data_IF_497807127633
#
_entry.id   IF_497807127633
#
_cell.length_a   1.000
_cell.length_b   1.000
_cell.length_c   1.000
_cell.angle_alpha   90.00
_cell.angle_beta   90.00
_cell.angle_gamma   90.00
#
_symmetry.space_group_name_H-M   'P 1'
#
loop_
_entity.id
_entity.type
_entity.pdbx_description
1 polymer ?
#
# COMPACT_ATOMS: atom_id res chain seq x y z
N UNK A 1 -3.68 3.73 -4.20
CA UNK A 1 -2.63 3.63 -4.15
C UNK A 1 -1.89 2.79 -3.59
N UNK A 2 -1.48 3.00 -2.05
CA UNK A 2 -0.49 2.58 -1.46
C UNK A 2 -0.51 0.80 -1.58
N UNK A 3 -1.72 0.61 -1.73
CA UNK A 3 -2.15 -1.04 -1.67
C UNK A 3 -1.88 -1.70 -3.10
N UNK A 4 -2.13 -0.65 -3.85
CA UNK A 4 -1.46 -1.22 -5.57
C UNK A 4 0.52 -1.18 -5.43
N UNK A 5 0.87 -0.04 -4.74
CA UNK A 5 2.23 -0.49 -4.69
C UNK A 5 2.96 -1.46 -3.92
N UNK A 6 2.24 -1.86 -3.23
CA UNK A 6 2.67 -2.64 -2.09
C UNK A 6 2.63 -4.42 -2.98
N UNK A 7 1.60 -4.63 -3.43
CA UNK A 7 1.45 -5.28 -4.43
C UNK A 7 2.44 -5.65 -5.17
N UNK A 8 2.36 -4.83 -6.03
CA UNK A 8 3.85 -4.93 -7.39
C UNK A 8 5.21 -4.75 -6.65
N UNK A 9 5.40 -4.73 -5.83
CA UNK A 9 6.08 -5.12 -5.04
C UNK A 9 6.52 -6.70 -4.78
N UNK A 10 5.67 -7.13 -3.67
CA UNK A 10 5.07 -8.23 -3.79
C UNK A 10 5.36 -9.25 -4.93
N UNK A 11 4.56 -9.04 -5.60
CA UNK A 11 4.94 -9.32 -7.18
C UNK A 11 6.15 -9.96 -7.31
N UNK A 12 6.91 -8.88 -7.99
CA UNK A 12 8.46 -8.77 -8.49
C UNK A 12 9.71 -9.59 -7.69
N UNK A 13 8.80 -10.06 -6.26
CA UNK A 13 9.68 -10.66 -5.58
C UNK A 13 9.65 -11.92 -5.80
N UNK A 14 8.73 -12.90 -6.18
CA UNK A 14 8.21 -13.53 -6.70
C UNK A 14 9.16 -14.00 -8.27
N UNK A 15 9.75 -13.38 -8.65
CA UNK A 15 10.64 -13.32 -9.88
C UNK A 15 11.95 -13.66 -9.62
N UNK A 16 12.49 -14.35 -10.26
CA UNK A 16 14.10 -14.52 -10.48
C UNK A 16 14.77 -13.01 -10.08
N UNK A 17 14.99 -12.60 -9.04
CA UNK A 17 15.53 -11.82 -8.93
C UNK A 17 17.36 -11.94 -7.61
N UNK A 18 18.23 -10.23 -7.55
CA UNK A 18 19.00 -10.94 -6.81
C UNK A 18 18.89 -10.40 -5.25
N UNK A 19 19.73 -11.00 -4.33
CA UNK A 19 19.43 -10.78 -2.85
C UNK A 19 19.25 -9.66 -2.48
N UNK A 20 20.22 -8.73 -2.84
CA UNK A 20 20.08 -7.47 -2.89
C UNK A 20 18.58 -6.77 -3.55
N UNK A 21 18.40 -6.71 -4.16
CA UNK A 21 17.04 -6.07 -4.71
C UNK A 21 15.96 -6.76 -3.98
N UNK A 22 15.69 -7.77 -3.81
CA UNK A 22 14.81 -8.91 -2.59
C UNK A 22 14.84 -7.82 -1.56
N UNK A 23 15.75 -7.62 -0.66
CA UNK A 23 16.03 -6.18 0.32
C UNK A 23 16.00 -5.16 0.02
N UNK A 24 15.40 -4.39 -1.04
CA UNK A 24 15.57 -3.28 -1.20
C UNK A 24 14.12 -2.85 -1.48
N UNK A 25 13.25 -4.45 -1.94
CA UNK A 25 11.89 -4.39 -2.11
C UNK A 25 11.56 -4.38 -0.96
N UNK A 26 12.06 -5.86 0.01
CA UNK A 26 11.44 -5.64 1.14
C UNK A 26 11.05 -4.68 2.10
N UNK A 27 12.53 -3.96 2.68
CA UNK A 27 12.68 -2.22 2.70
C UNK A 27 11.72 -1.35 2.72
N UNK A 28 11.40 -1.23 1.49
CA UNK A 28 10.20 -0.71 0.38
C UNK A 28 8.26 -0.83 0.98
N UNK A 29 8.71 -2.30 0.75
CA UNK A 29 6.93 -3.03 1.25
C UNK A 29 6.74 -2.64 2.77
N UNK A 30 8.25 -2.56 3.46
CA UNK A 30 8.10 -2.41 4.92
C UNK A 30 7.17 -0.87 5.26
N UNK A 31 8.11 -0.15 4.76
CA UNK A 31 8.08 1.49 4.88
C UNK A 31 6.16 1.60 3.84
N UNK A 32 6.04 1.01 3.28
CA UNK A 32 5.05 1.42 2.68
C UNK A 32 3.32 0.88 3.79
N UNK A 33 3.90 -0.19 3.96
CA UNK A 33 2.86 -0.39 5.30
C UNK A 33 2.84 0.39 6.91
N UNK A 34 4.17 1.07 7.05
CA UNK A 34 4.01 2.31 8.35
C UNK A 34 3.17 2.89 7.63
N UNK A 35 3.67 3.59 6.78
CA UNK A 35 2.93 4.80 5.37
C UNK A 35 1.07 4.63 5.97
N UNK A 36 0.76 3.33 5.47
CA UNK A 36 -0.49 2.85 5.59
C UNK A 36 -1.25 2.63 7.06
N UNK A 37 0.02 2.61 7.75
CA UNK A 37 -0.87 2.43 9.26
C UNK A 37 -0.82 3.87 9.79
N UNK A 38 0.12 4.66 9.40
CA UNK A 38 -0.02 6.10 9.92
C UNK A 38 -1.14 6.70 9.51
N UNK A 39 -1.41 6.61 8.10
CA UNK A 39 -2.23 7.20 7.41
C UNK A 39 -3.51 6.28 8.19
N UNK A 40 -3.93 5.61 8.82
CA UNK A 40 -5.40 4.84 9.23
C UNK A 40 -5.53 5.39 10.61
N UNK A 41 -4.60 5.42 11.39
CA UNK A 41 -4.36 6.47 12.58
C UNK A 41 -4.93 7.67 12.55
N UNK A 42 -4.38 8.46 11.53
CA UNK A 42 -4.65 9.71 11.12
C UNK A 42 -6.58 9.89 10.68
N UNK A 43 -6.65 8.73 10.24
CA UNK A 43 -7.52 9.22 9.93
C UNK A 43 -9.13 8.53 11.17
N UNK A 44 -9.09 7.77 11.88
CA UNK A 44 -9.09 7.07 13.00
C UNK A 44 -9.36 8.38 14.40
N UNK A 45 -8.70 9.29 14.44
CA UNK A 45 -8.56 9.99 14.98
C UNK A 45 -9.07 11.23 14.78
N UNK A 46 -9.64 11.82 13.38
CA UNK A 46 -10.57 12.86 13.06
C UNK A 46 -12.64 12.16 13.41
N UNK A 47 -12.53 12.93 14.11
CA UNK A 47 -14.16 12.28 14.67
C UNK A 47 -15.04 13.19 13.66
N UNK A 48 -15.31 12.32 12.74
CA UNK A 48 -16.66 12.41 12.23
C UNK A 48 -16.54 12.00 10.90
N UNK A 49 -18.30 11.63 10.43
CA UNK A 49 -18.68 10.56 9.43
C UNK A 49 -18.09 10.83 8.08
N UNK A 50 -16.88 10.19 7.78
CA UNK A 50 -16.30 10.06 5.89
C UNK A 50 -17.41 9.38 5.70
N UNK A 51 -18.23 9.94 4.64
CA UNK A 51 -19.46 9.17 3.25
C UNK A 51 -17.98 8.90 2.08
N UNK A 52 -18.61 7.73 1.90
CA UNK A 52 -17.45 7.37 0.62
C UNK A 52 -18.16 7.00 -0.15
N UNK A 53 -18.53 7.71 -1.41
CA UNK A 53 -19.39 7.58 -2.44
C UNK A 53 -18.47 7.41 -3.53
N UNK A 54 -19.02 6.02 -4.23
CA UNK A 54 -18.04 5.79 -5.37
C UNK A 54 -19.47 5.21 -7.07
N UNK A 55 -19.19 6.09 -7.91
CA UNK A 55 -19.82 5.56 -8.87
C UNK A 55 -18.82 4.94 -9.97
N UNK A 56 -19.16 3.71 -10.64
CA UNK A 56 -18.22 3.39 -11.24
C UNK A 56 -19.22 3.19 -12.78
N UNK A 57 -19.16 3.61 -13.59
CA UNK A 57 -19.88 3.84 -15.05
C UNK A 57 -19.35 2.50 -16.28
N UNK A 58 -19.89 1.80 -16.34
CA UNK A 58 -19.68 0.81 -17.41
C UNK A 58 -20.60 0.96 -18.57
N UNK A 59 -20.66 1.84 -19.57
CA UNK A 59 -20.71 1.27 -21.03
C UNK A 59 -19.91 1.90 -22.05
#
# INVERSE_FOLDING_TARGET
MIQVKIKYHEQKIDSIMNEEDIKNRERKIKSLHQTLADVKKLAEGIPGKVSMESQVTIG
#
